data_IF_345151286705
#
_entry.id   IF_345151286705
#
_cell.length_a   1.000
_cell.length_b   1.000
_cell.length_c   1.000
_cell.angle_alpha   90.00
_cell.angle_beta   90.00
_cell.angle_gamma   90.00
#
_symmetry.space_group_name_H-M   'P 1'
#
loop_
_entity.id
_entity.type
_entity.pdbx_description
1 polymer ?
#
# COMPACT_ATOMS: atom_id res chain seq x y z
N UNK A 1 11.12 -18.22 -20.72
CA UNK A 1 10.97 -17.80 -19.48
C UNK A 1 11.48 -18.15 -18.03
N UNK A 2 12.39 -17.23 -17.70
CA UNK A 2 13.19 -17.80 -16.17
C UNK A 2 12.23 -17.74 -15.05
N UNK A 3 12.32 -19.11 -14.55
CA UNK A 3 11.57 -19.74 -13.28
C UNK A 3 11.35 -18.40 -12.24
N UNK A 4 12.18 -17.76 -12.16
CA UNK A 4 12.03 -16.31 -11.31
C UNK A 4 10.98 -15.52 -11.46
N UNK A 5 11.15 -15.32 -12.67
CA UNK A 5 10.00 -13.91 -13.30
C UNK A 5 8.83 -14.45 -13.14
N UNK A 6 8.39 -15.66 -13.50
CA UNK A 6 7.16 -16.30 -13.65
C UNK A 6 6.61 -16.07 -11.65
N UNK A 7 7.55 -16.50 -11.23
CA UNK A 7 7.06 -16.17 -10.21
C UNK A 7 6.97 -15.28 -9.48
N UNK A 8 7.27 -13.82 -9.55
CA UNK A 8 7.65 -12.21 -9.27
C UNK A 8 6.18 -11.57 -10.33
N UNK A 9 6.00 -12.14 -11.41
CA UNK A 9 4.78 -11.89 -11.94
C UNK A 9 3.60 -12.72 -11.50
N UNK A 10 3.36 -13.58 -10.84
CA UNK A 10 2.25 -13.68 -10.12
C UNK A 10 1.60 -13.60 -8.87
N UNK A 11 3.00 -13.33 -8.30
CA UNK A 11 3.02 -12.67 -6.81
C UNK A 11 2.41 -10.98 -7.14
N UNK A 12 3.03 -10.45 -8.15
CA UNK A 12 2.52 -9.21 -8.43
C UNK A 12 1.07 -9.06 -8.99
N UNK A 13 0.81 -9.78 -9.92
CA UNK A 13 -0.89 -9.99 -10.26
C UNK A 13 -1.59 -10.16 -8.90
N UNK A 14 -1.29 -10.75 -7.77
CA UNK A 14 -1.96 -11.30 -6.78
C UNK A 14 -1.74 -10.17 -6.23
N UNK A 15 -1.29 -9.20 -5.92
CA UNK A 15 -1.15 -7.79 -5.27
C UNK A 15 -1.92 -7.05 -5.80
N UNK A 16 -1.52 -6.98 -7.21
CA UNK A 16 -2.55 -5.62 -7.70
C UNK A 16 -4.15 -6.14 -7.95
N UNK A 17 -4.11 -7.60 -7.85
CA UNK A 17 -5.83 -7.76 -7.70
C UNK A 17 -6.59 -7.43 -6.16
N UNK A 18 -6.01 -7.57 -5.74
CA UNK A 18 -5.86 -7.80 -4.06
C UNK A 18 -6.45 -6.29 -3.87
N UNK A 19 -5.57 -5.21 -3.99
CA UNK A 19 -5.45 -3.38 -3.22
C UNK A 19 -6.01 -2.72 -4.50
N UNK A 20 -6.35 -3.51 -6.08
CA UNK A 20 -6.94 -2.12 -6.70
C UNK A 20 -8.18 -2.39 -7.51
N UNK A 21 -8.18 -4.08 -8.11
CA UNK A 21 -9.15 -4.56 -8.96
C UNK A 21 -10.30 -4.71 -8.42
N UNK A 22 -10.15 -5.16 -6.77
CA UNK A 22 -10.73 -5.38 -6.16
C UNK A 22 -11.66 -4.41 -5.38
N UNK A 23 -11.14 -3.31 -5.01
CA UNK A 23 -11.84 -1.99 -4.75
C UNK A 23 -12.45 -1.41 -5.52
N UNK A 24 -11.77 -0.97 -6.94
CA UNK A 24 -12.39 -0.46 -8.05
C UNK A 24 -13.07 -0.95 -8.96
N UNK A 25 -13.16 -2.53 -8.96
CA UNK A 25 -14.05 -2.85 -9.93
C UNK A 25 -13.47 -3.30 -11.25
N UNK A 26 -12.59 -2.61 -11.62
CA UNK A 26 -11.58 -2.36 -12.88
C UNK A 26 -10.27 -3.17 -12.97
N UNK A 27 -10.32 -4.04 -14.08
CA UNK A 27 -9.53 -4.78 -14.65
C UNK A 27 -8.19 -3.96 -15.18
N UNK A 28 -8.42 -2.64 -15.25
CA UNK A 28 -7.77 -2.06 -16.14
C UNK A 28 -5.96 -2.30 -16.33
N UNK A 29 -5.53 -2.57 -14.01
CA UNK A 29 -4.28 -3.07 -13.72
C UNK A 29 -3.97 -3.82 -14.47
N UNK A 30 -4.59 -4.74 -13.73
CA UNK A 30 -4.04 -6.51 -14.75
C UNK A 30 -3.82 -6.63 -15.65
N UNK A 31 -4.58 -5.95 -16.64
CA UNK A 31 -4.47 -6.20 -18.08
C UNK A 31 -2.99 -4.82 -18.70
N UNK A 32 -2.93 -3.72 -18.39
CA UNK A 32 -1.70 -3.16 -18.32
C UNK A 32 -0.51 -3.94 -18.12
N UNK A 33 -0.49 -4.21 -16.95
CA UNK A 33 0.92 -5.15 -16.56
C UNK A 33 0.90 -6.56 -17.48
N UNK A 34 -0.17 -6.93 -18.09
CA UNK A 34 -0.04 -8.31 -18.79
C UNK A 34 0.72 -7.34 -20.40
N UNK A 35 0.43 -6.87 -20.82
CA UNK A 35 1.05 -5.59 -21.72
C UNK A 35 2.29 -5.48 -21.65
N UNK A 36 2.71 -5.09 -20.49
CA UNK A 36 3.97 -4.88 -20.15
C UNK A 36 5.00 -6.49 -20.19
N UNK A 37 4.03 -7.10 -19.26
CA UNK A 37 5.12 -8.33 -19.46
C UNK A 37 4.95 -8.87 -20.95
N UNK A 38 4.55 -8.99 -21.63
CA UNK A 38 4.30 -9.50 -23.02
C UNK A 38 5.59 -8.76 -23.68
N UNK A 39 5.60 -7.18 -23.48
CA UNK A 39 6.95 -6.50 -24.51
C UNK A 39 7.79 -7.39 -24.61
N UNK A 40 8.57 -6.97 -25.96
CA UNK A 40 9.54 -8.04 -25.74
C UNK A 40 10.85 -7.49 -25.29
N UNK A 41 11.62 -8.27 -25.23
CA UNK A 41 12.95 -7.64 -24.29
C UNK A 41 14.27 -8.20 -24.44
N UNK A 42 15.48 -7.48 -24.93
CA UNK A 42 16.64 -8.18 -25.17
C UNK A 42 17.30 -8.87 -23.29
N UNK A 43 18.31 -9.37 -23.48
CA UNK A 43 18.51 -9.82 -22.48
C UNK A 43 19.15 -8.73 -20.88
N UNK A 44 19.65 -7.63 -21.23
CA UNK A 44 20.02 -6.59 -20.47
C UNK A 44 18.42 -5.58 -19.83
N UNK A 45 17.61 -5.57 -20.66
CA UNK A 45 16.44 -5.12 -20.48
C UNK A 45 15.61 -6.24 -19.68
N UNK A 46 15.68 -7.56 -20.16
CA UNK A 46 14.89 -8.50 -19.10
C UNK A 46 15.49 -8.39 -17.84
N UNK A 47 17.23 -8.24 -17.51
CA UNK A 47 16.89 -8.26 -16.22
C UNK A 47 16.45 -7.10 -15.26
N UNK A 48 16.84 -6.18 -16.25
CA UNK A 48 16.09 -4.82 -15.88
C UNK A 48 14.92 -4.60 -14.73
N UNK A 49 14.22 -5.61 -15.62
CA UNK A 49 12.48 -5.83 -15.55
C UNK A 49 12.01 -6.78 -14.39
N UNK A 50 13.21 -7.77 -14.48
CA UNK A 50 13.24 -8.60 -12.90
C UNK A 50 13.64 -7.62 -11.76
N UNK A 51 14.59 -6.68 -11.73
CA UNK A 51 14.71 -5.66 -10.66
C UNK A 51 13.60 -4.82 -10.25
N UNK A 52 13.39 -4.59 -11.11
CA UNK A 52 12.02 -3.14 -11.46
C UNK A 52 10.82 -4.21 -10.81
N UNK A 53 10.49 -5.57 -11.70
CA UNK A 53 9.27 -6.23 -11.19
C UNK A 53 9.58 -6.46 -9.68
N UNK A 54 10.45 -6.89 -9.34
CA UNK A 54 10.74 -7.06 -7.21
C UNK A 54 10.35 -5.92 -7.10
N UNK A 55 11.16 -4.68 -7.02
CA UNK A 55 10.86 -3.58 -5.89
C UNK A 55 9.23 -2.90 -6.30
N UNK A 56 9.02 -3.14 -7.58
CA UNK A 56 7.19 -3.00 -7.44
C UNK A 56 6.95 -3.40 -6.60
N UNK A 57 6.88 -4.86 -6.54
CA UNK A 57 6.26 -5.94 -5.26
C UNK A 57 6.94 -5.53 -4.44
N UNK A 58 7.85 -4.99 -3.98
CA UNK A 58 8.27 -4.90 -2.15
C UNK A 58 7.19 -3.29 -2.18
N UNK A 59 7.57 -2.65 -3.00
CA UNK A 59 6.67 -1.66 -2.24
C UNK A 59 5.10 -1.66 -2.35
N UNK A 60 4.28 -2.47 -3.15
CA UNK A 60 2.89 -2.96 -2.89
C UNK A 60 2.72 -3.59 -1.76
N UNK A 61 3.77 -4.74 -1.56
CA UNK A 61 3.80 -5.26 0.05
C UNK A 61 3.60 -4.13 1.13
N UNK A 62 4.88 -3.49 0.99
CA UNK A 62 4.77 -2.21 2.17
C UNK A 62 3.58 -1.14 2.41
N UNK A 63 3.15 -1.18 1.05
CA UNK A 63 2.21 0.09 1.52
C UNK A 63 0.64 -0.46 1.89
N UNK A 64 0.85 -1.94 1.66
CA UNK A 64 -0.92 -2.50 2.27
C UNK A 64 -0.18 -2.71 3.98
N UNK A 65 0.89 -2.91 4.27
CA UNK A 65 0.94 -2.80 5.68
C UNK A 65 1.44 -2.03 6.40
N UNK A 66 1.80 -0.95 5.46
CA UNK A 66 1.91 0.24 6.02
C UNK A 66 0.32 0.78 6.39
N UNK A 67 -0.52 0.85 5.33
CA UNK A 67 -2.23 1.32 5.46
C UNK A 67 -2.57 0.21 7.20
N UNK A 68 -2.24 -0.83 7.07
CA UNK A 68 -3.05 -1.86 8.09
C UNK A 68 -2.66 -1.54 9.67
N UNK A 69 -0.86 -1.20 9.60
CA UNK A 69 -0.53 -0.27 10.97
C UNK A 69 -1.29 0.85 11.17
N UNK A 70 -1.43 1.53 10.13
CA UNK A 70 -1.76 3.23 10.33
C UNK A 70 -3.33 2.78 10.74
N UNK A 71 -3.89 2.10 10.53
CA UNK A 71 -5.35 1.63 11.22
C UNK A 71 -5.55 0.71 12.63
N UNK A 72 -4.59 0.44 13.06
CA UNK A 72 -4.13 -0.40 14.42
C UNK A 72 -3.75 0.59 15.26
N UNK A 73 -3.09 1.56 14.63
CA UNK A 73 -2.10 2.56 15.77
C UNK A 73 -2.72 3.69 15.72
N UNK A 74 -3.31 4.24 14.60
CA UNK A 74 -3.99 5.83 14.58
C UNK A 74 -5.40 5.33 14.20
N UNK A 75 -5.62 4.64 14.39
CA UNK A 75 -7.34 4.64 13.99
C UNK A 75 -7.81 6.01 14.49
N UNK A 76 -8.45 6.91 13.49
CA UNK A 76 -8.88 8.21 13.60
C UNK A 76 -9.46 8.95 14.62
N UNK A 77 -9.16 9.01 15.65
CA UNK A 77 -9.49 9.80 17.18
C UNK A 77 -9.40 10.90 16.40
N UNK A 78 -10.93 11.72 17.19
CA UNK A 78 -11.27 12.85 16.90
C UNK A 78 -10.23 13.19 17.03
N UNK A 79 -9.76 14.75 17.20
CA UNK A 79 -8.74 15.83 17.58
C UNK A 79 -8.46 16.14 18.49
N UNK A 80 -9.96 16.39 19.17
CA UNK A 80 -10.22 16.69 20.55
C UNK A 80 -9.81 15.59 21.44
N UNK A 81 -10.04 14.37 21.07
CA UNK A 81 -9.77 13.08 22.09
C UNK A 81 -7.99 13.00 22.17
N UNK A 82 -7.77 13.07 20.95
CA UNK A 82 -6.26 13.34 20.75
C UNK A 82 -5.20 14.20 21.77
N UNK A 83 -5.95 15.24 21.61
CA UNK A 83 -5.49 16.69 22.27
C UNK A 83 -5.72 16.25 23.74
N UNK A 84 -6.71 15.62 24.41
CA UNK A 84 -7.36 15.05 25.50
C UNK A 84 -6.12 14.01 25.85
N UNK A 85 -6.25 12.96 25.45
CA UNK A 85 -4.59 12.04 25.80
C UNK A 85 -3.79 12.11 25.67
N UNK A 86 -3.08 13.35 24.97
CA UNK A 86 -1.64 13.93 24.77
C UNK A 86 -1.69 14.83 26.38
N UNK A 87 -2.69 15.40 26.75
CA UNK A 87 -2.32 16.22 27.94
C UNK A 87 -2.25 15.43 29.21
N UNK A 88 -3.51 14.23 29.01
CA UNK A 88 -3.34 13.54 30.44
C UNK A 88 -1.92 12.64 30.33
N UNK A 89 -1.11 12.27 29.18
CA UNK A 89 -0.30 12.16 29.77
C UNK A 89 1.13 12.64 30.21
N UNK A 90 0.96 13.87 30.32
CA UNK A 90 1.27 14.69 30.59
C UNK A 90 1.03 15.00 32.17
N UNK A 91 0.34 14.74 32.43
CA UNK A 91 -0.91 14.96 34.03
C UNK A 91 -1.14 16.38 33.77
N UNK A 92 -1.66 16.61 32.26
CA UNK A 92 -2.54 17.86 32.26
C UNK A 92 -4.07 17.59 32.04
N UNK A 93 -5.20 18.62 32.33
CA UNK A 93 -6.28 18.68 31.76
C UNK A 93 -6.34 19.30 30.53
N UNK A 94 -7.50 19.23 29.70
CA UNK A 94 -7.61 20.25 28.51
C UNK A 94 -8.63 21.16 28.56
N UNK A 95 -8.49 22.25 28.46
CA UNK A 95 -9.53 23.22 29.14
C UNK A 95 -11.11 22.97 28.03
N UNK A 96 -12.38 23.27 28.77
CA UNK A 96 -13.70 22.79 28.42
C UNK A 96 -13.89 24.11 27.18
N UNK A 97 -13.63 23.76 25.77
CA UNK A 97 -14.31 24.49 24.69
C UNK A 97 -15.70 25.26 24.94
N UNK A 98 -15.18 26.77 24.59
CA UNK A 98 -16.43 27.50 24.48
C UNK A 98 -17.87 27.24 23.96
N UNK A 99 -18.01 26.17 22.94
CA UNK A 99 -18.60 26.11 21.93
C UNK A 99 -19.93 25.29 22.44
N UNK A 100 -19.70 24.57 24.05
CA UNK A 100 -20.78 23.95 24.34
C UNK A 100 -21.65 24.51 25.34
N UNK A 101 -21.81 25.70 25.00
CA UNK A 101 -22.53 26.72 26.31
C UNK A 101 -23.94 27.46 25.25
#
# INVERSE_FOLDING_TARGET
MPENLRHTYRHLLREINRQFTRVNGSRAWASQLRLEWQRPANADASATRSVAAQNVLTYLANSRKYKDLLAEFNPKMPEGDRIQRTARRVGLETPKSFSDQ
#
